data_IF_438240102957
#
_entry.id   IF_438240102957
#
_cell.length_a   1.000
_cell.length_b   1.000
_cell.length_c   1.000
_cell.angle_alpha   90.00
_cell.angle_beta   90.00
_cell.angle_gamma   90.00
#
_symmetry.space_group_name_H-M   'P 1'
#
loop_
_entity.id
_entity.type
_entity.pdbx_description
1 polymer ?
#
# COMPACT_ATOMS: atom_id res chain seq x y z
N UNK A 1 5.56 -5.34 6.65
CA UNK A 1 5.66 -4.22 5.72
C UNK A 1 4.38 -3.99 4.95
N UNK A 2 4.04 -2.73 4.75
CA UNK A 2 2.83 -2.36 4.02
C UNK A 2 3.00 -1.06 3.25
N UNK A 3 2.73 -1.12 1.94
CA UNK A 3 2.87 0.06 1.09
C UNK A 3 1.50 0.58 0.67
N UNK A 4 1.08 1.69 1.28
CA UNK A 4 -0.21 2.28 0.96
C UNK A 4 -0.08 3.30 -0.17
N UNK A 5 -0.63 2.96 -1.32
CA UNK A 5 -0.56 3.86 -2.47
C UNK A 5 -1.73 3.69 -3.42
N UNK A 6 -2.09 4.76 -4.12
CA UNK A 6 -3.20 4.71 -5.06
C UNK A 6 -4.51 4.38 -4.35
N UNK A 7 -4.62 4.80 -3.09
CA UNK A 7 -5.82 4.54 -2.30
C UNK A 7 -5.95 3.06 -1.98
N UNK A 8 -4.81 2.36 -1.94
CA UNK A 8 -4.80 0.93 -1.63
C UNK A 8 -3.42 0.49 -1.16
N UNK A 9 -3.39 -0.33 -0.13
CA UNK A 9 -2.14 -0.84 0.42
C UNK A 9 -1.88 -2.26 -0.02
N UNK A 10 -0.60 -2.62 -0.16
CA UNK A 10 -0.22 -3.95 -0.60
C UNK A 10 0.96 -4.47 0.22
N UNK A 12 4.13 -5.20 0.58
CA UNK A 12 5.42 -4.97 -0.06
C UNK A 12 6.56 -5.40 0.88
#
# INVERSE_FOLDING_TARGET
>A
GVCCGVSFCYXC
#
